data_IF_352287975673
#
_entry.id   IF_352287975673
#
_cell.length_a   1.000
_cell.length_b   1.000
_cell.length_c   1.000
_cell.angle_alpha   90.00
_cell.angle_beta   90.00
_cell.angle_gamma   90.00
#
_symmetry.space_group_name_H-M   'P 1'
#
loop_
_entity.id
_entity.type
_entity.pdbx_description
1 polymer ?
#
# COMPACT_ATOMS: atom_id res chain seq x y z
N UNK A 1 -0.04 -13.38 22.93
CA UNK A 1 -1.63 -13.22 22.40
C UNK A 1 -1.24 -12.50 21.39
N UNK A 2 -2.46 -12.85 19.88
CA UNK A 2 -1.89 -12.47 18.58
C UNK A 2 -3.80 -11.65 18.53
N UNK A 3 -3.80 -10.79 17.85
CA UNK A 3 -5.70 -10.25 18.08
C UNK A 3 -5.52 -9.91 16.49
N UNK A 4 -6.10 -10.37 15.54
CA UNK A 4 -6.47 -9.98 14.20
C UNK A 4 -7.44 -8.50 14.53
N UNK A 5 -7.48 -7.66 13.31
CA UNK A 5 -8.11 -6.82 12.48
C UNK A 5 -8.56 -5.99 14.30
N UNK A 6 -7.80 -5.56 14.97
CA UNK A 6 -8.06 -4.81 15.88
C UNK A 6 -8.27 -3.63 16.04
N UNK A 7 -8.13 -3.18 15.21
CA UNK A 7 -8.89 -1.93 14.55
C UNK A 7 -10.35 -2.05 14.54
N UNK A 8 -10.96 -2.67 14.84
CA UNK A 8 -12.55 -3.07 14.68
C UNK A 8 -13.17 -3.36 16.04
N UNK A 9 -12.29 -2.47 17.07
CA UNK A 9 -12.19 -2.55 18.54
C UNK A 9 -11.83 -1.42 19.01
N UNK A 10 -12.80 -0.34 19.00
CA UNK A 10 -12.15 0.91 19.43
C UNK A 10 -11.63 1.15 20.85
N UNK A 11 -11.78 0.15 21.60
CA UNK A 11 -11.66 -0.10 22.87
C UNK A 11 -10.48 -1.28 23.39
N UNK A 12 -9.76 -1.47 21.87
CA UNK A 12 -8.76 -2.25 22.41
C UNK A 12 -7.49 -1.36 23.02
N UNK A 13 -7.26 -0.48 22.64
CA UNK A 13 -6.59 0.13 23.33
C UNK A 13 -6.11 0.19 24.96
N UNK A 14 -7.39 0.24 25.19
CA UNK A 14 -7.36 0.37 26.73
C UNK A 14 -7.39 -0.88 27.88
N UNK A 15 -8.28 -1.67 26.43
CA UNK A 15 -8.22 -3.23 27.30
C UNK A 15 -6.76 -3.92 27.32
N UNK A 16 -5.96 -3.68 26.37
CA UNK A 16 -4.46 -4.40 25.98
C UNK A 16 -3.15 -3.84 27.52
N UNK A 17 -3.74 -1.92 27.76
CA UNK A 17 -3.83 -0.95 28.50
C UNK A 17 -3.47 -1.99 30.23
N UNK A 18 -4.86 -2.40 30.24
CA UNK A 18 -4.99 -3.31 31.64
C UNK A 18 -4.91 -4.18 31.72
N UNK A 19 -4.56 -5.24 30.72
CA UNK A 19 -3.54 -6.43 30.89
C UNK A 19 -2.18 -6.35 31.54
N UNK A 20 -1.61 -5.04 30.61
CA UNK A 20 -0.24 -4.99 30.96
C UNK A 20 0.14 -4.27 32.24
N UNK A 21 -0.98 -3.45 32.61
CA UNK A 21 -0.93 -2.48 34.24
C UNK A 21 -1.10 -4.01 35.13
N UNK A 22 -1.87 -5.13 34.90
CA UNK A 22 -2.33 -6.13 35.54
C UNK A 22 -0.74 -7.47 35.96
N UNK A 23 -0.08 -7.09 35.11
CA UNK A 23 1.12 -7.56 35.24
C UNK A 23 0.81 -8.91 34.63
N UNK A 24 0.02 -9.15 33.46
CA UNK A 24 0.01 -10.60 32.50
C UNK A 24 1.33 -10.37 31.70
N UNK A 25 2.05 -11.83 32.14
CA UNK A 25 3.29 -12.06 31.18
C UNK A 25 3.18 -12.56 30.16
N UNK A 26 2.09 -11.50 29.30
CA UNK A 26 2.11 -12.32 27.49
C UNK A 26 2.48 -10.97 26.83
N UNK A 27 3.32 -11.41 25.75
CA UNK A 27 3.56 -10.43 24.56
C UNK A 27 1.98 -10.34 24.00
N UNK A 28 1.44 -9.11 23.78
CA UNK A 28 0.45 -8.99 22.71
C UNK A 28 0.97 -8.68 21.66
N UNK A 29 0.23 -9.02 20.53
CA UNK A 29 0.31 -8.62 19.04
C UNK A 29 -0.82 -8.07 18.74
N UNK A 30 -0.64 -6.95 18.15
CA UNK A 30 -1.81 -6.44 17.56
C UNK A 30 -1.85 -6.42 15.94
N UNK A 31 -2.65 -6.90 15.26
CA UNK A 31 -2.71 -7.05 13.57
C UNK A 31 -4.02 -6.15 13.08
N UNK A 32 -3.56 -5.52 12.25
CA UNK A 32 -4.73 -4.57 11.26
C UNK A 32 -4.10 -4.48 9.91
N UNK A 33 -5.06 -4.26 9.27
CA UNK A 33 -4.55 -4.60 7.57
C UNK A 33 -5.20 -3.50 6.60
N UNK A 34 -5.62 -2.07 6.89
CA UNK A 34 -6.12 -0.98 5.76
C UNK A 34 -5.77 -0.13 6.63
N UNK A 35 -5.88 0.57 8.09
CA UNK A 35 -6.65 1.70 8.56
C UNK A 35 -5.34 2.13 9.84
N UNK A 36 -4.38 1.95 9.54
CA UNK A 36 -2.68 2.14 10.84
C UNK A 36 -3.53 3.54 11.59
N UNK A 37 -4.08 4.98 11.38
CA UNK A 37 -4.57 5.90 11.56
C UNK A 37 -5.39 5.11 12.67
N UNK A 38 -6.49 4.27 12.52
CA UNK A 38 -7.44 4.27 13.64
C UNK A 38 -7.00 3.40 14.64
N UNK A 39 -5.76 2.20 14.56
CA UNK A 39 -5.20 1.38 15.31
C UNK A 39 -4.35 2.59 16.40
N UNK A 40 -3.77 3.69 15.76
CA UNK A 40 -3.28 4.52 16.43
C UNK A 40 -4.20 5.36 17.12
N UNK A 41 -5.40 6.05 16.49
CA UNK A 41 -6.36 6.82 17.87
C UNK A 41 -6.37 6.05 18.82
N UNK A 42 -6.57 4.16 18.96
CA UNK A 42 -7.21 3.51 19.38
C UNK A 42 -5.80 3.24 20.78
N UNK A 43 -4.77 3.37 19.70
CA UNK A 43 -3.14 3.07 20.81
C UNK A 43 -2.55 4.16 21.30
N UNK A 44 -3.14 5.37 21.24
CA UNK A 44 -3.11 6.76 21.91
C UNK A 44 -3.16 6.39 23.81
N UNK A 45 -3.76 5.09 23.91
CA UNK A 45 -3.40 5.32 25.79
C UNK A 45 -2.48 4.20 25.92
N UNK A 46 -1.40 3.59 24.68
CA UNK A 46 -0.65 2.81 24.99
C UNK A 46 1.04 3.82 24.65
N UNK A 47 0.94 5.00 24.61
CA UNK A 47 2.36 5.71 23.97
C UNK A 47 3.57 5.41 25.07
N UNK A 48 4.43 5.25 24.22
CA UNK A 48 5.94 4.72 24.69
C UNK A 48 5.76 2.80 25.34
N UNK A 49 4.82 2.56 25.31
CA UNK A 49 4.67 0.84 25.42
C UNK A 49 4.24 0.25 24.33
N UNK A 50 4.14 0.68 23.26
CA UNK A 50 4.32 -0.17 22.07
C UNK A 50 5.45 -0.19 20.63
N UNK A 51 5.61 -0.85 20.60
CA UNK A 51 6.43 -0.85 19.08
C UNK A 51 5.86 -1.02 17.61
N UNK A 52 5.86 -0.84 17.15
CA UNK A 52 4.90 -0.50 15.69
C UNK A 52 5.74 -0.91 14.50
N UNK A 53 4.88 -2.14 13.99
CA UNK A 53 6.13 -2.80 13.00
C UNK A 53 5.17 -2.83 11.98
N UNK A 54 5.54 -1.98 10.76
CA UNK A 54 4.88 -1.65 9.33
C UNK A 54 5.26 -2.83 8.20
N UNK A 55 4.17 -3.40 7.95
CA UNK A 55 4.72 -4.72 6.84
C UNK A 55 4.01 -3.83 5.19
N UNK A 56 5.12 -3.27 4.46
CA UNK A 56 4.80 -3.06 3.37
C UNK A 56 4.37 -4.03 2.32
N UNK A 57 3.82 -3.95 0.77
CA UNK A 57 3.98 -4.86 -0.24
C UNK A 57 4.81 -5.21 -0.37
N UNK A 58 5.53 -6.36 -0.73
CA UNK A 58 6.99 -7.46 -1.39
C UNK A 58 7.65 -6.00 -1.76
N UNK A 59 9.18 -6.01 -1.61
CA UNK A 59 10.29 -5.39 -2.67
C UNK A 59 10.18 -6.08 -3.63
N UNK A 60 10.82 -5.35 -4.90
CA UNK A 60 10.89 -5.58 -5.88
C UNK A 60 12.17 -6.73 -5.65
N UNK A 61 13.12 -6.56 -4.65
CA UNK A 61 14.14 -7.54 -4.54
C UNK A 61 13.98 -9.15 -3.72
N UNK A 62 12.87 -8.98 -2.89
CA UNK A 62 12.03 -10.06 -2.42
C UNK A 62 11.28 -10.58 -3.44
N UNK A 63 10.36 -10.33 -4.43
CA UNK A 63 9.95 -11.06 -5.50
C UNK A 63 11.14 -12.01 -6.27
N UNK A 64 12.01 -10.61 -6.61
CA UNK A 64 12.95 -11.74 -7.40
C UNK A 64 13.99 -12.81 -6.39
N UNK A 65 13.94 -12.71 -5.14
CA UNK A 65 14.64 -13.49 -3.99
C UNK A 65 13.62 -15.02 -3.99
N UNK A 66 12.44 -14.47 -4.57
CA UNK A 66 11.35 -16.03 -4.21
C UNK A 66 11.44 -16.49 -5.53
N UNK A 67 12.22 -16.05 -6.80
CA UNK A 67 12.33 -16.97 -8.04
C UNK A 67 12.79 -18.13 -8.00
N UNK A 68 12.43 -19.34 -8.56
CA UNK A 68 12.83 -20.56 -8.54
C UNK A 68 14.58 -20.84 -9.16
N UNK A 69 15.06 -20.01 -10.10
CA UNK A 69 16.20 -19.52 -10.55
C UNK A 69 17.11 -18.91 -9.58
N UNK A 70 16.54 -18.03 -8.84
CA UNK A 70 17.69 -17.49 -7.75
C UNK A 70 18.18 -18.11 -7.29
N UNK A 71 19.74 -17.55 -6.98
CA UNK A 71 20.39 -18.25 -5.71
C UNK A 71 20.94 -16.81 -4.89
N UNK A 72 21.55 -17.01 -3.66
CA UNK A 72 21.84 -15.84 -2.75
C UNK A 72 23.53 -15.53 -3.36
N UNK A 73 24.25 -16.69 -3.59
CA UNK A 73 25.92 -16.86 -4.35
C UNK A 73 25.69 -15.74 -5.42
N UNK A 74 24.64 -15.75 -6.55
CA UNK A 74 24.47 -14.65 -7.55
C UNK A 74 25.20 -12.65 -7.18
N UNK A 75 25.88 -12.91 -7.80
CA UNK A 75 26.30 -11.31 -7.87
C UNK A 75 25.05 -10.47 -8.09
N UNK A 76 24.71 -9.32 -8.18
CA UNK A 76 23.89 -8.40 -8.92
C UNK A 76 24.47 -8.54 -10.10
N UNK A 77 25.61 -8.50 -10.70
CA UNK A 77 25.86 -8.12 -12.31
C UNK A 77 25.41 -9.81 -12.88
N UNK A 78 25.58 -10.96 -11.96
CA UNK A 78 25.41 -11.75 -12.86
C UNK A 78 24.02 -12.08 -12.95
N UNK A 79 22.94 -11.82 -11.87
CA UNK A 79 21.81 -11.93 -12.18
C UNK A 79 21.24 -11.29 -13.34
N UNK A 80 21.43 -9.70 -13.33
CA UNK A 80 21.25 -8.60 -14.31
C UNK A 80 21.53 -9.47 -15.90
N UNK A 81 22.54 -10.01 -15.96
CA UNK A 81 23.47 -10.73 -16.77
C UNK A 81 22.46 -11.70 -17.95
N UNK A 82 22.50 -13.11 -16.67
CA UNK A 82 22.06 -14.23 -17.08
C UNK A 82 20.28 -14.30 -16.92
N UNK A 83 19.54 -13.39 -16.27
CA UNK A 83 18.36 -13.15 -16.54
C UNK A 83 17.62 -12.10 -16.67
N UNK A 84 18.19 -11.07 -17.61
CA UNK A 84 17.88 -10.22 -18.03
C UNK A 84 16.38 -10.43 -18.34
N UNK A 85 15.74 -10.99 -19.10
CA UNK A 85 14.78 -11.30 -20.12
C UNK A 85 13.67 -11.44 -18.42
N UNK A 86 14.05 -12.27 -17.86
CA UNK A 86 13.09 -12.73 -16.55
C UNK A 86 13.11 -11.45 -15.70
N UNK A 87 13.94 -10.74 -15.29
CA UNK A 87 13.81 -9.77 -14.66
C UNK A 87 12.45 -8.73 -15.26
N UNK A 88 12.57 -8.82 -16.61
CA UNK A 88 12.02 -7.26 -17.15
C UNK A 88 10.61 -8.45 -17.44
N UNK A 89 10.38 -9.53 -17.31
CA UNK A 89 8.91 -10.13 -17.00
C UNK A 89 8.58 -9.50 -16.01
N UNK A 90 9.32 -9.81 -14.85
CA UNK A 90 8.61 -9.75 -13.16
C UNK A 90 8.40 -8.48 -13.17
N UNK A 91 9.44 -7.52 -13.65
CA UNK A 91 9.03 -6.13 -13.65
C UNK A 91 7.58 -5.54 -14.03
N UNK A 92 7.67 -6.20 -15.41
CA UNK A 92 5.92 -6.03 -16.45
C UNK A 92 5.10 -6.32 -15.15
N UNK A 93 5.46 -7.31 -14.53
CA UNK A 93 4.43 -7.93 -13.33
C UNK A 93 4.08 -7.08 -12.62
N UNK A 94 5.02 -6.48 -12.01
CA UNK A 94 5.14 -5.82 -10.47
C UNK A 94 4.32 -4.67 -10.70
N UNK A 95 4.59 -3.67 -11.99
CA UNK A 95 4.21 -3.18 -12.91
C UNK A 95 2.49 -2.83 -12.82
N UNK A 96 2.37 -3.90 -13.79
CA UNK A 96 0.64 -4.35 -13.75
C UNK A 96 0.03 -4.65 -12.95
N UNK A 97 0.13 -5.07 -11.61
CA UNK A 97 -0.29 -5.93 -10.87
C UNK A 97 -0.14 -5.58 -9.03
N UNK A 98 1.51 -4.63 -8.92
CA UNK A 98 2.08 -4.50 -7.54
C UNK A 98 2.71 -6.17 -7.04
N UNK A 99 2.79 -5.56 -5.96
CA UNK A 99 4.00 -6.86 -4.95
C UNK A 99 2.92 -6.71 -3.77
N UNK A 100 1.78 -6.98 -4.00
CA UNK A 100 0.96 -7.61 -2.64
C UNK A 100 1.00 -9.26 -2.64
N UNK A 101 1.58 -9.71 -1.68
CA UNK A 101 1.72 -11.27 -1.43
C UNK A 101 1.12 -11.89 -2.29
N UNK A 102 -0.46 -11.78 -1.98
CA UNK A 102 -0.91 -12.56 -2.96
C UNK A 102 -1.26 -12.36 -4.63
N UNK A 103 -0.92 -10.77 -4.97
CA UNK A 103 -0.77 -10.74 -6.36
C UNK A 103 -0.05 -11.21 -6.97
N UNK A 104 1.60 -11.63 -6.04
CA UNK A 104 2.59 -12.19 -6.70
C UNK A 104 2.71 -13.65 -6.69
N UNK A 105 1.96 -14.09 -5.93
CA UNK A 105 1.70 -15.97 -5.76
C UNK A 105 0.34 -16.08 -6.80
N UNK A 106 -0.67 -15.40 -6.66
CA UNK A 106 -1.55 -16.05 -7.48
C UNK A 106 -1.26 -15.93 -9.04
N UNK A 107 -1.88 -16.98 -9.50
CA UNK A 107 -2.43 -17.20 -10.98
C UNK A 107 -3.44 -16.06 -11.52
N UNK A 108 -4.53 -15.88 -10.80
CA UNK A 108 -5.60 -15.35 -11.32
C UNK A 108 -5.10 -13.46 -10.63
N UNK A 109 -3.76 -12.64 -11.45
CA UNK A 109 -3.85 -11.79 -10.67
C UNK A 109 -5.15 -10.58 -10.85
N UNK A 110 -5.61 -10.46 -12.19
CA UNK A 110 -6.63 -9.26 -12.68
C UNK A 110 -7.67 -9.74 -11.64
N UNK A 111 -8.39 -11.14 -11.38
CA UNK A 111 -9.47 -11.36 -10.40
C UNK A 111 -8.80 -10.94 -8.82
N UNK A 112 -8.01 -11.34 -8.26
CA UNK A 112 -7.91 -10.98 -7.46
C UNK A 112 -7.81 -9.23 -7.01
N UNK A 113 -7.11 -8.78 -7.89
CA UNK A 113 -6.88 -6.84 -7.71
C UNK A 113 -8.47 -6.65 -7.92
N UNK A 114 -8.96 -6.95 -8.63
CA UNK A 114 -10.70 -6.69 -8.56
C UNK A 114 -11.29 -6.70 -7.59
N UNK A 115 -11.16 -7.89 -6.71
CA UNK A 115 -12.03 -8.15 -5.53
C UNK A 115 -11.45 -7.48 -4.23
N UNK A 116 -10.34 -7.10 -4.15
CA UNK A 116 -8.96 -7.21 -3.28
C UNK A 116 -9.68 -5.08 -3.17
N UNK A 117 -9.77 -4.27 -4.30
CA UNK A 117 -10.07 -3.09 -4.36
C UNK A 117 -11.49 -2.56 -4.10
N UNK A 118 -12.43 -3.90 -4.68
CA UNK A 118 -14.12 -3.76 -4.17
C UNK A 118 -14.06 -4.93 -2.77
N UNK A 119 -14.17 -5.86 -2.56
CA UNK A 119 -14.73 -6.16 -1.08
C UNK A 119 -13.57 -5.72 0.03
N UNK A 120 -12.64 -5.20 -0.28
CA UNK A 120 -11.80 -4.98 1.25
C UNK A 120 -11.20 -3.34 1.04
N UNK A 121 -10.79 -2.59 -0.03
CA UNK A 121 -10.57 -1.53 0.21
C UNK A 121 -11.78 -0.47 0.25
N UNK A 122 -12.08 -0.28 -0.62
CA UNK A 122 -13.49 0.42 -0.69
C UNK A 122 -15.11 -0.21 0.30
N UNK A 123 -14.64 -0.98 1.01
CA UNK A 123 -15.62 -1.68 2.20
C UNK A 123 -15.30 -0.28 3.06
N UNK A 124 -14.28 -1.03 3.21
CA UNK A 124 -13.60 -0.37 4.88
C UNK A 124 -13.39 1.32 5.27
N UNK A 125 -12.99 1.59 3.62
CA UNK A 125 -12.95 2.96 3.73
C UNK A 125 -14.22 3.91 3.69
N UNK A 126 -15.38 3.06 3.14
CA UNK A 126 -16.72 3.22 3.33
C UNK A 126 -17.24 3.44 4.87
N UNK A 127 -16.91 2.65 5.26
CA UNK A 127 -17.27 1.70 6.76
C UNK A 127 -16.38 2.65 7.87
N UNK A 128 -15.64 3.57 7.28
CA UNK A 128 -14.39 3.91 8.35
C UNK A 128 -15.02 5.35 7.70
N UNK A 129 -16.34 5.92 6.98
CA UNK A 129 -16.44 7.11 7.12
C UNK A 129 -15.30 8.04 5.76
N UNK A 130 -14.34 7.56 5.63
CA UNK A 130 -13.21 8.07 4.88
C UNK A 130 -13.47 8.57 3.58
N UNK A 131 -14.44 7.91 2.81
CA UNK A 131 -15.46 8.13 1.48
C UNK A 131 -16.69 8.31 1.49
N UNK A 132 -17.51 9.20 0.30
CA UNK A 132 -18.96 9.12 0.73
C UNK A 132 -19.64 7.44 -0.22
N UNK A 133 -18.69 7.50 -0.85
CA UNK A 133 -19.36 6.63 -2.50
C UNK A 133 -17.65 6.39 -2.88
N UNK A 134 -17.95 4.92 -3.30
CA UNK A 134 -16.51 4.56 -4.33
C UNK A 134 -16.59 4.82 -5.87
N UNK A 135 -17.64 5.15 -6.39
CA UNK A 135 -17.47 5.73 -7.84
C UNK A 135 -16.73 6.37 -7.88
N UNK A 136 -16.43 7.74 -7.35
CA UNK A 136 -15.60 9.07 -7.66
C UNK A 136 -13.91 8.28 -7.82
N UNK A 137 -13.55 7.53 -6.59
CA UNK A 137 -12.47 7.07 -6.48
C UNK A 137 -11.93 5.91 -7.46
N UNK A 138 -13.16 5.30 -8.11
CA UNK A 138 -13.01 4.15 -8.95
C UNK A 138 -12.60 5.00 -10.41
N UNK A 139 -12.69 6.04 -10.33
CA UNK A 139 -12.82 7.04 -11.81
C UNK A 139 -11.43 7.50 -11.90
N UNK A 140 -10.83 8.10 -10.64
CA UNK A 140 -9.56 8.31 -10.13
C UNK A 140 -8.52 7.47 -10.24
N UNK A 141 -8.97 6.39 -10.09
CA UNK A 141 -8.11 4.91 -10.02
C UNK A 141 -7.84 4.85 -11.74
N UNK A 142 -9.19 5.02 -12.21
CA UNK A 142 -8.78 4.30 -13.62
C UNK A 142 -8.33 5.26 -14.67
N UNK A 143 -8.12 6.30 -14.41
CA UNK A 143 -7.42 7.55 -15.38
C UNK A 143 -5.61 7.37 -14.54
N UNK A 144 -5.54 7.32 -13.58
CA UNK A 144 -4.32 7.40 -13.01
C UNK A 144 -3.50 5.44 -13.84
N UNK A 145 -4.24 4.25 -14.02
CA UNK A 145 -4.15 3.48 -14.41
C UNK A 145 -3.88 3.83 -16.14
N UNK A 146 -4.79 4.50 -16.65
CA UNK A 146 -4.32 5.07 -18.32
C UNK A 146 -3.10 5.80 -18.19
N UNK A 147 -2.82 6.53 -16.96
CA UNK A 147 -1.62 7.46 -17.49
C UNK A 147 -0.19 7.00 -16.30
N UNK A 148 -0.31 5.26 -16.35
CA UNK A 148 1.10 4.99 -15.98
C UNK A 148 2.36 5.34 -16.51
N UNK A 149 3.52 5.53 -15.61
CA UNK A 149 4.64 6.05 -16.06
C UNK A 149 4.51 7.44 -16.97
N UNK A 150 3.28 8.02 -16.75
CA UNK A 150 3.30 9.38 -17.01
C UNK A 150 3.08 10.26 -15.75
N UNK A 151 3.69 11.56 -16.02
CA UNK A 151 3.23 12.97 -15.04
C UNK A 151 2.36 13.24 -14.57
N UNK A 152 1.51 13.14 -13.79
CA UNK A 152 0.14 13.45 -13.64
C UNK A 152 -0.14 15.23 -12.90
N UNK A 153 -0.77 15.48 -12.75
CA UNK A 153 -1.42 16.59 -12.25
C UNK A 153 -2.78 16.66 -11.10
N UNK A 154 -2.55 16.96 -10.38
CA UNK A 154 -4.16 17.01 -9.76
C UNK A 154 -5.09 17.73 -10.50
N UNK A 155 -4.67 19.07 -10.81
CA UNK A 155 -5.46 20.19 -11.68
C UNK A 155 -6.00 19.40 -12.96
N UNK A 156 -5.25 18.49 -13.22
CA UNK A 156 -5.66 17.96 -14.57
C UNK A 156 -6.59 17.00 -14.15
N UNK A 157 -6.64 16.19 -13.47
CA UNK A 157 -7.42 14.91 -12.88
C UNK A 157 -8.65 15.68 -12.47
N UNK A 158 -8.43 17.00 -11.38
CA UNK A 158 -10.08 17.76 -11.56
C UNK A 158 -10.39 18.09 -12.40
N UNK A 159 -10.36 18.88 -13.39
CA UNK A 159 -10.48 19.32 -14.47
C UNK A 159 -11.31 18.10 -15.68
N UNK A 160 -10.17 17.01 -15.37
CA UNK A 160 -11.18 15.59 -16.25
C UNK A 160 -12.31 15.19 -15.62
N UNK A 161 -11.77 14.52 -14.10
CA UNK A 161 -13.08 14.23 -13.83
C UNK A 161 -14.25 15.22 -13.33
N UNK A 162 -14.47 16.33 -13.59
CA UNK A 162 -15.09 17.27 -12.55
C UNK A 162 -15.08 17.41 -10.94
N UNK A 163 -13.58 17.17 -10.67
CA UNK A 163 -13.91 17.30 -9.16
C UNK A 163 -13.01 18.11 -8.53
N UNK A 164 -13.69 18.49 -7.17
CA UNK A 164 -13.03 19.80 -6.63
C UNK A 164 -11.19 19.16 -6.25
N UNK A 165 -10.47 19.97 -6.76
CA UNK A 165 -9.12 19.93 -6.23
C UNK A 165 -8.71 18.86 -4.89
N UNK A 166 -9.50 19.33 -3.75
CA UNK A 166 -9.03 18.87 -2.59
C UNK A 166 -9.76 17.62 -2.47
N UNK A 167 -10.84 16.90 -2.98
CA UNK A 167 -11.15 15.57 -3.05
C UNK A 167 -10.70 14.39 -4.10
N UNK A 168 -9.48 15.17 -5.41
CA UNK A 168 -8.43 14.53 -5.91
C UNK A 168 -7.64 14.07 -4.83
N UNK A 169 -7.31 15.42 -4.00
CA UNK A 169 -5.96 15.07 -3.33
C UNK A 169 -6.00 14.07 -2.02
N UNK A 170 -7.40 14.05 -1.29
CA UNK A 170 -7.68 13.07 -0.69
C UNK A 170 -7.71 11.78 -1.22
N UNK A 171 -8.39 11.08 -1.83
CA UNK A 171 -8.40 10.27 -2.66
C UNK A 171 -7.36 9.54 -3.31
N UNK A 172 -6.14 10.33 -4.03
CA UNK A 172 -4.69 10.16 -3.63
C UNK A 172 -4.25 9.90 -2.30
N UNK A 173 -4.24 10.50 -1.66
CA UNK A 173 -3.63 10.37 -0.08
C UNK A 173 -4.32 8.99 0.31
N UNK A 174 -5.21 8.66 0.13
CA UNK A 174 -5.87 7.35 0.34
C UNK A 174 -5.64 6.40 -0.33
N UNK A 175 -5.47 6.57 -1.48
CA UNK A 175 -4.92 4.96 -2.93
C UNK A 175 -3.40 4.91 -2.42
N UNK A 176 -2.62 6.32 -1.73
CA UNK A 176 -0.85 5.71 -1.35
C UNK A 176 -1.12 5.12 -0.52
N UNK A 177 -1.69 5.63 0.90
CA UNK A 177 -1.90 5.10 2.36
C UNK A 177 -2.53 3.63 2.09
N UNK A 178 -2.96 2.82 1.59
CA UNK A 178 -3.33 1.76 1.21
C UNK A 178 -2.97 0.45 0.11
N UNK A 179 -1.56 1.45 -0.20
CA UNK A 179 -0.27 0.94 -1.71
C UNK A 179 -1.20 0.70 -2.47
N UNK A 180 -2.48 0.85 -2.96
CA UNK A 180 -3.12 0.67 -4.43
C UNK A 180 -1.97 1.78 -5.35
N UNK A 181 -1.81 2.72 -4.75
CA UNK A 181 -0.71 3.54 -5.94
C UNK A 181 0.24 3.87 -4.91
N UNK A 182 1.61 4.50 -5.66
CA UNK A 182 2.96 4.82 -5.44
C UNK A 182 2.96 6.30 -6.03
N UNK A 183 3.49 7.14 -5.50
CA UNK A 183 3.60 8.73 -6.07
C UNK A 183 5.11 8.70 -6.11
N UNK A 184 5.50 9.07 -7.23
CA UNK A 184 7.13 8.98 -7.36
C UNK A 184 7.55 10.95 -7.79
N UNK A 185 7.67 11.48 -6.85
CA UNK A 185 7.90 12.93 -6.69
C UNK A 185 9.96 12.82 -7.45
N UNK A 186 9.36 13.62 -8.49
CA UNK A 186 10.94 14.19 -9.33
C UNK A 186 11.29 15.64 -7.90
N UNK A 187 12.78 15.14 -7.36
CA UNK A 187 13.34 16.37 -6.67
C UNK A 187 13.47 17.31 -7.88
N UNK A 188 13.15 17.99 -8.65
CA UNK A 188 13.22 19.08 -9.00
C UNK A 188 12.70 20.71 -8.28
N UNK A 189 13.82 21.72 -7.59
CA UNK A 189 13.42 22.39 -7.59
C UNK A 189 12.31 23.51 -7.42
N UNK A 190 11.25 23.76 -6.30
CA UNK A 190 10.43 25.23 -6.73
C UNK A 190 9.16 24.74 -7.70
N UNK A 191 7.91 25.05 -6.72
CA UNK A 191 6.34 25.25 -7.25
C UNK A 191 5.78 24.73 -8.06
N UNK A 192 5.62 23.66 -8.99
CA UNK A 192 4.36 22.80 -9.13
C UNK A 192 4.65 21.31 -8.81
N UNK A 193 3.94 20.85 -7.99
CA UNK A 193 3.88 19.53 -7.46
C UNK A 193 3.65 18.36 -8.48
N UNK A 194 4.52 18.00 -9.30
CA UNK A 194 3.68 17.14 -10.74
C UNK A 194 4.65 15.65 -10.24
N UNK A 195 3.61 14.61 -10.48
CA UNK A 195 4.01 13.15 -9.67
C UNK A 195 4.26 12.21 -10.87
N UNK A 196 5.19 11.37 -10.79
CA UNK A 196 5.19 9.93 -11.74
C UNK A 196 4.25 8.82 -10.74
N UNK A 197 3.41 8.31 -11.53
CA UNK A 197 2.69 7.08 -10.96
C UNK A 197 3.63 5.70 -11.31
N UNK A 198 4.28 5.40 -10.40
CA UNK A 198 4.27 3.73 -11.00
C UNK A 198 3.91 2.76 -9.60
N UNK A 199 4.03 1.46 -10.28
CA UNK A 199 3.33 0.79 -9.19
C UNK A 199 5.18 -0.10 -8.66
N UNK A 200 5.72 -0.54 -7.43
CA UNK A 200 6.72 -0.73 -6.85
C UNK A 200 7.95 -0.59 -7.63
N UNK A 201 8.15 0.02 -7.90
CA UNK A 201 9.96 0.15 -8.11
C UNK A 201 10.49 1.38 -7.74
N UNK A 202 11.48 2.40 -6.87
CA UNK A 202 12.83 2.27 -6.64
C UNK A 202 12.76 2.69 -5.32
N UNK A 203 13.59 2.33 -4.72
CA UNK A 203 14.56 2.38 -3.69
C UNK A 203 15.51 1.20 -3.87
N UNK A 204 16.84 1.86 -4.45
CA UNK A 204 17.76 1.22 -3.69
C UNK A 204 18.64 2.57 -4.48
N UNK A 205 19.34 3.36 -4.25
CA UNK A 205 21.05 3.75 -3.95
C UNK A 205 22.00 2.84 -3.95
#
# INVERSE_FOLDING_TARGET
MVIDEAQRLPEIGKITKGWYDSGVDSKIILLGSSNLDLLYQSAESLAGRNEKIYLPPLTFQEVIQDQIWYSPDFSRKAIKMNFSKQIGEILMQSIVFGNYPEAVTTERKREYLVNLISDYIFKDVLQFGLIKMTGPIKKVLALLAYQIGSEISVNGLAGSLGMARQTIERYLDLLEKTFIIFSFFREMKFHQENFFLGTTNSISH
#
